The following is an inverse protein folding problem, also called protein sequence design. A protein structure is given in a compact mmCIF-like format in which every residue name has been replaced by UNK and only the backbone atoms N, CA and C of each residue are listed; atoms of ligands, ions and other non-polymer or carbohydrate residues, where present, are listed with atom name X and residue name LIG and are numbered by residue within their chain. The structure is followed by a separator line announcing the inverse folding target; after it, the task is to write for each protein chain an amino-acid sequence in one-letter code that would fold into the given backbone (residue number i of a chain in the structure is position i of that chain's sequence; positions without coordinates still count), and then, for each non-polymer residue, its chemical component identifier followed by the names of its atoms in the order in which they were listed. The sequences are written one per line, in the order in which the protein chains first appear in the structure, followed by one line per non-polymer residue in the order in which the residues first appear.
data_IF_163032292872
#
_entry.id   IF_163032292872
#
_cell.length_a   1.000
_cell.length_b   1.000
_cell.length_c   1.000
_cell.angle_alpha   90.00
_cell.angle_beta   90.00
_cell.angle_gamma   90.00
#
_symmetry.space_group_name_H-M   'P 1'
#
loop_
_entity.id
_entity.type
_entity.pdbx_description
1 polymer ?
#
# COMPACT_ATOMS: atom_id res chain seq x y z
N UNK A 1 -6.03 -15.34 13.57
CA UNK A 1 -4.85 -15.45 13.35
C UNK A 1 -4.12 -14.54 12.85
N UNK A 2 -3.73 -13.77 12.62
CA UNK A 2 -3.38 -12.55 11.95
C UNK A 2 -1.96 -12.34 11.44
N UNK A 3 -2.02 -13.24 10.04
CA UNK A 3 -0.88 -12.78 9.34
C UNK A 3 -0.68 -11.64 8.96
N UNK A 4 0.50 -11.32 10.36
CA UNK A 4 1.16 -9.59 9.84
C UNK A 4 2.36 -9.80 8.64
N UNK A 5 2.51 -9.24 7.78
CA UNK A 5 3.56 -9.10 7.38
C UNK A 5 3.63 -9.93 5.87
N UNK A 6 2.66 -10.90 5.98
CA UNK A 6 2.39 -11.81 4.92
C UNK A 6 1.78 -11.12 3.78
N UNK A 7 2.05 -11.08 2.09
CA UNK A 7 1.22 -11.09 1.13
C UNK A 7 0.26 -12.05 0.83
N UNK A 8 -0.90 -11.05 1.28
CA UNK A 8 -1.80 -11.67 0.76
C UNK A 8 -2.14 -12.66 -0.02
N UNK A 9 -3.02 -13.78 0.02
CA UNK A 9 -3.67 -15.07 -1.26
C UNK A 9 -3.89 -14.23 -2.62
N UNK A 10 -4.80 -13.30 -2.37
CA UNK A 10 -5.69 -12.49 -3.01
C UNK A 10 -4.59 -11.31 -4.21
N UNK A 11 -3.58 -11.48 -3.72
CA UNK A 11 -2.38 -10.84 -4.37
C UNK A 11 -1.78 -11.40 -5.54
N UNK A 12 -1.23 -11.27 -6.79
CA UNK A 12 0.16 -11.87 -7.98
C UNK A 12 0.93 -12.51 -6.66
N UNK A 13 0.84 -14.03 -7.14
CA UNK A 13 2.23 -14.60 -6.36
C UNK A 13 3.34 -13.81 -6.42
N UNK A 14 4.07 -13.35 -5.58
CA UNK A 14 5.80 -12.58 -5.25
C UNK A 14 6.91 -13.30 -6.14
N UNK A 15 6.64 -14.59 -6.28
CA UNK A 15 7.83 -15.14 -7.07
C UNK A 15 7.54 -14.93 -8.86
N UNK A 16 6.31 -14.69 -9.07
CA UNK A 16 6.08 -14.44 -10.38
C UNK A 16 6.36 -13.28 -10.88
N UNK A 17 6.21 -12.24 -9.88
CA UNK A 17 6.00 -10.88 -9.95
C UNK A 17 7.55 -10.43 -10.15
N UNK A 18 8.42 -11.27 -9.14
CA UNK A 18 10.33 -11.52 -9.31
C UNK A 18 10.78 -11.76 -10.91
N UNK A 19 9.89 -12.91 -10.99
CA UNK A 19 10.45 -13.71 -12.26
C UNK A 19 10.69 -12.82 -13.57
N UNK A 20 9.42 -11.72 -13.47
CA UNK A 20 8.56 -11.17 -14.78
C UNK A 20 9.62 -9.82 -14.79
N UNK A 21 9.59 -9.76 -12.78
CA UNK A 21 10.73 -7.96 -13.45
C UNK A 21 12.49 -8.54 -13.86
N UNK A 22 12.88 -9.64 -12.95
CA UNK A 22 14.20 -9.66 -13.41
C UNK A 22 14.26 -9.74 -14.95
N UNK A 23 13.58 -10.60 -15.68
CA UNK A 23 13.52 -10.72 -17.40
C UNK A 23 12.80 -9.30 -18.00
N UNK A 24 12.34 -9.07 -17.63
CA UNK A 24 11.73 -7.47 -17.89
C UNK A 24 12.99 -6.44 -18.32
N UNK A 25 13.52 -5.89 -16.92
CA UNK A 25 14.78 -5.25 -16.82
C UNK A 25 15.96 -5.75 -17.06
N UNK A 26 15.49 -7.16 -17.29
CA UNK A 26 17.92 -7.42 -17.31
C UNK A 26 18.26 -6.96 -15.79
N UNK A 27 18.14 -7.43 -15.02
CA UNK A 27 18.43 -7.03 -13.30
C UNK A 27 18.00 -8.14 -12.32
N UNK A 28 18.90 -8.18 -11.72
CA UNK A 28 18.27 -9.08 -10.42
C UNK A 28 17.84 -8.25 -9.47
N UNK A 29 16.15 -9.06 -9.11
CA UNK A 29 15.19 -8.09 -8.20
C UNK A 29 15.47 -9.36 -6.83
N UNK A 30 15.30 -8.47 -5.70
CA UNK A 30 14.99 -9.28 -4.71
C UNK A 30 14.21 -8.71 -4.36
N UNK A 31 13.34 -9.78 -2.67
CA UNK A 31 12.30 -8.97 -2.12
C UNK A 31 12.96 -8.65 -0.58
N UNK A 32 12.42 -7.36 -0.24
CA UNK A 32 13.15 -7.01 1.38
C UNK A 32 12.07 -7.49 2.25
N UNK A 33 12.17 -7.27 3.16
CA UNK A 33 11.23 -7.45 4.59
C UNK A 33 10.20 -6.81 4.49
N UNK A 34 8.86 -7.27 4.70
CA UNK A 34 7.67 -5.98 4.77
C UNK A 34 7.79 -5.19 5.70
N UNK A 35 6.58 -4.20 4.83
CA UNK A 35 7.24 -2.73 5.85
C UNK A 35 5.74 -2.82 7.06
N UNK A 36 5.18 -2.52 8.26
CA UNK A 36 4.09 -2.46 8.82
C UNK A 36 3.75 -1.37 8.80
N UNK A 37 2.55 -0.63 8.06
CA UNK A 37 2.43 0.40 7.72
C UNK A 37 1.33 0.65 8.52
N UNK A 38 1.56 2.25 9.51
CA UNK A 38 0.56 2.83 10.56
C UNK A 38 -0.55 3.82 9.88
N UNK A 39 -1.05 3.94 9.41
CA UNK A 39 -2.41 4.92 8.58
C UNK A 39 -2.32 6.52 9.28
N UNK A 40 -1.94 7.50 8.97
CA UNK A 40 -2.30 8.86 9.60
C UNK A 40 -3.69 9.30 8.62
N UNK A 41 -4.81 9.01 9.04
CA UNK A 41 -6.02 9.85 8.41
C UNK A 41 -5.75 11.81 8.25
N UNK A 42 -5.72 12.04 6.90
CA UNK A 42 -5.54 13.39 7.01
C UNK A 42 -7.02 13.85 7.17
N UNK A 43 -7.25 14.66 8.23
CA UNK A 43 -8.60 15.33 8.41
C UNK A 43 -9.24 16.12 7.27
N UNK A 44 -10.19 15.96 6.55
CA UNK A 44 -11.09 16.84 5.59
C UNK A 44 -11.18 17.71 6.52
N UNK A 45 -11.06 19.28 6.32
CA UNK A 45 -10.77 20.27 6.23
C UNK A 45 -12.51 20.76 6.39
N UNK A 46 -13.29 19.92 7.20
CA UNK A 46 -15.03 20.51 6.87
C UNK A 46 -15.16 22.17 7.39
N UNK A 47 -15.63 22.51 6.43
CA UNK A 47 -16.13 23.96 6.78
C UNK A 47 -17.43 23.84 8.32
N UNK A 48 -16.76 24.21 9.49
CA UNK A 48 -17.64 24.63 10.51
C UNK A 48 -19.21 24.71 10.67
N UNK A 49 -20.08 23.17 10.17
CA UNK A 49 -20.97 23.29 10.71
C UNK A 49 -21.10 22.75 12.29
N UNK A 50 -21.45 23.36 12.70
CA UNK A 50 -21.74 23.01 14.50
C UNK A 50 -22.82 22.09 15.00
N UNK A 51 -22.31 21.30 15.00
CA UNK A 51 -23.20 19.59 15.05
C UNK A 51 -22.00 18.54 15.52
N UNK A 52 -21.96 17.72 16.91
CA UNK A 52 -21.59 16.48 17.55
C UNK A 52 -20.39 16.12 16.64
N UNK A 53 -18.86 16.32 17.39
CA UNK A 53 -17.82 15.53 17.42
C UNK A 53 -17.85 14.42 17.46
N UNK A 54 -18.33 13.62 16.51
CA UNK A 54 -17.33 12.30 16.85
C UNK A 54 -15.97 11.54 15.51
N UNK A 55 -15.00 12.53 16.08
CA UNK A 55 -13.71 12.18 15.81
C UNK A 55 -13.17 11.06 15.54
N UNK A 56 -13.82 10.28 14.36
CA UNK A 56 -13.11 8.64 14.57
C UNK A 56 -11.59 8.65 14.30
N UNK A 57 -10.76 8.47 15.23
CA UNK A 57 -9.54 8.04 15.28
C UNK A 57 -9.33 6.24 15.22
N UNK A 58 -8.98 6.09 13.52
CA UNK A 58 -8.57 5.14 13.53
C UNK A 58 -7.22 4.69 13.75
N UNK A 59 -7.23 3.89 14.85
CA UNK A 59 -5.95 3.43 15.96
C UNK A 59 -5.57 2.10 15.55
N UNK A 60 -4.67 1.63 14.42
CA UNK A 60 -4.14 0.40 14.12
C UNK A 60 -3.31 0.55 15.36
N UNK A 61 -3.22 -0.42 16.44
CA UNK A 61 -2.42 -0.95 17.16
C UNK A 61 -2.24 -2.54 17.20
N UNK A 62 -1.22 -2.65 16.74
CA UNK A 62 -0.51 -3.96 16.55
C UNK A 62 0.17 -4.61 17.93
N UNK A 63 0.10 -5.94 18.91
CA UNK A 63 0.63 -5.69 19.94
C UNK A 63 2.15 -6.19 19.78
N UNK A 64 2.86 -5.17 20.90
CA UNK A 64 3.80 -5.65 21.23
C UNK A 64 3.62 -7.85 21.94
N UNK A 65 5.07 -8.14 21.46
CA UNK A 65 5.27 -9.20 22.44
C UNK A 65 6.92 -9.26 22.83
N UNK A 66 7.24 -9.46 23.83
CA UNK A 66 8.16 -9.75 24.66
C UNK A 66 8.60 -10.79 25.14
N UNK A 67 9.47 -11.65 24.91
CA UNK A 67 10.21 -12.68 25.18
C UNK A 67 9.95 -13.57 24.21
N UNK A 68 10.83 -15.10 23.80
CA UNK A 68 12.30 -15.08 24.35
C UNK A 68 13.01 -16.16 22.94
N UNK A 69 14.12 -15.35 22.36
CA UNK A 69 15.45 -16.22 22.31
C UNK A 69 15.18 -17.23 20.62
N UNK A 70 16.27 -16.32 19.84
CA UNK A 70 16.28 -16.95 18.87
C UNK A 70 17.64 -15.82 17.51
N UNK A 71 18.53 -15.52 17.83
CA UNK A 71 19.02 -15.34 16.50
C UNK A 71 18.99 -14.51 15.75
N UNK A 72 18.76 -13.33 15.44
CA UNK A 72 19.28 -12.39 14.44
C UNK A 72 18.67 -12.73 13.01
N UNK A 73 18.01 -11.74 12.54
CA UNK A 73 17.42 -11.23 11.30
C UNK A 73 16.35 -9.92 11.52
N UNK A 74 16.38 -8.82 10.91
CA UNK A 74 15.85 -7.61 10.79
C UNK A 74 14.62 -7.20 11.19
N UNK A 75 14.27 -6.35 12.42
CA UNK A 75 13.61 -5.59 12.71
C UNK A 75 12.39 -4.98 11.64
N UNK A 76 11.09 -5.44 11.79
CA UNK A 76 10.15 -4.90 10.65
C UNK A 76 10.34 -3.17 10.62
N UNK A 77 10.28 -2.65 9.63
CA UNK A 77 10.13 -1.28 9.27
C UNK A 77 8.91 -0.67 9.41
N UNK A 78 8.74 -0.29 10.81
CA UNK A 78 7.22 0.13 10.59
C UNK A 78 7.42 1.73 10.19
N UNK A 79 6.61 2.41 9.50
CA UNK A 79 6.42 3.50 8.35
C UNK A 79 5.30 4.14 8.31
N UNK A 80 4.72 5.21 9.06
CA UNK A 80 3.61 6.11 9.35
C UNK A 80 2.80 6.85 7.65
N UNK A 81 2.03 6.25 7.28
CA UNK A 81 1.94 6.67 5.82
C UNK A 81 0.20 7.24 6.07
N UNK A 82 0.54 8.76 5.05
CA UNK A 82 -0.85 9.35 5.54
C UNK A 82 -2.11 9.13 4.30
N UNK A 83 -2.97 8.77 4.67
CA UNK A 83 -4.22 7.91 4.16
C UNK A 83 -5.38 9.27 4.45
N UNK A 84 -6.16 8.54 3.65
CA UNK A 84 -7.70 8.65 3.42
C UNK A 84 -8.20 7.61 4.00
N UNK A 85 -9.97 7.11 4.28
CA UNK A 85 -10.75 5.86 4.99
C UNK A 85 -12.11 7.01 4.85
N UNK A 86 -12.89 6.23 4.22
CA UNK A 86 -14.38 6.38 4.26
C UNK A 86 -14.87 5.17 4.65
N UNK A 87 -16.12 4.99 4.56
CA UNK A 87 -17.06 3.25 5.24
C UNK A 87 -17.04 2.03 4.60
N UNK A 88 -16.19 2.77 3.23
CA UNK A 88 -16.41 1.16 1.99
C UNK A 88 -14.97 0.85 2.25
N UNK A 89 -13.89 1.94 1.88
CA UNK A 89 -12.53 1.76 2.18
C UNK A 89 -11.36 2.79 2.50
N UNK A 90 -10.12 1.79 2.85
CA UNK A 90 -9.34 3.02 3.07
C UNK A 90 -8.43 3.28 1.56
N UNK A 91 -7.53 4.22 1.11
CA UNK A 91 -6.40 4.96 0.42
C UNK A 91 -4.95 5.55 1.16
N UNK A 92 -4.20 5.28 0.59
CA UNK A 92 -2.95 5.60 0.95
C UNK A 92 -2.48 6.54 0.00
N UNK A 93 -1.88 8.02 0.68
CA UNK A 93 -1.58 8.78 -0.03
C UNK A 93 0.17 8.51 -0.52
N UNK A 94 -0.29 8.12 -2.37
CA UNK A 94 0.73 7.44 -2.85
C UNK A 94 2.32 8.77 -2.49
N UNK A 95 2.34 9.84 -2.24
CA UNK A 95 3.37 10.64 -2.39
C UNK A 95 4.53 10.62 -0.78
N UNK A 96 3.15 10.31 0.46
CA UNK A 96 3.50 9.68 1.62
C UNK A 96 4.35 8.03 1.53
N UNK A 97 3.95 7.20 0.65
CA UNK A 97 4.51 6.20 0.46
C UNK A 97 5.87 6.65 -0.34
N UNK A 98 6.18 7.27 -1.39
CA UNK A 98 7.14 7.50 -1.58
C UNK A 98 8.52 8.44 -1.12
N UNK A 99 8.10 9.09 -0.26
CA UNK A 99 8.27 9.89 0.65
C UNK A 99 9.66 8.68 1.96
N UNK A 100 8.32 7.93 2.01
CA UNK A 100 9.24 6.67 3.31
C UNK A 100 10.37 5.74 2.42
N UNK A 101 9.96 5.51 1.05
CA UNK A 101 10.44 4.84 0.49
C UNK A 101 11.97 5.45 0.21
N UNK A 102 12.05 6.36 -0.09
CA UNK A 102 13.02 7.70 -0.42
C UNK A 102 14.25 7.60 0.76
N UNK A 103 13.50 8.00 1.51
CA UNK A 103 14.27 8.11 3.10
C UNK A 103 14.98 6.66 3.83
N UNK A 104 13.92 5.23 3.31
CA UNK A 104 14.32 3.76 3.31
C UNK A 104 15.58 3.82 2.72
N UNK A 105 15.69 3.99 1.77
CA UNK A 105 16.29 3.92 0.14
C UNK A 105 17.96 4.80 1.26
N UNK A 106 17.71 6.38 1.71
CA UNK A 106 18.71 7.04 1.65
C UNK A 106 19.68 6.11 2.88
N UNK A 107 18.56 5.57 3.85
CA UNK A 107 19.24 4.47 5.11
C UNK A 107 20.39 3.93 4.53
N UNK A 108 19.68 2.80 3.29
CA UNK A 108 20.68 2.30 2.74
C UNK A 108 21.65 2.85 1.65
N UNK A 109 23.20 1.87 1.05
CA UNK A 109 23.89 2.12 0.20
C UNK A 109 23.17 2.75 -1.03
N UNK A 110 22.68 3.57 -1.30
CA UNK A 110 22.06 4.07 -2.55
C UNK A 110 22.93 3.67 -3.84
N UNK A 111 24.07 3.51 -3.46
CA UNK A 111 24.92 3.10 -4.47
C UNK A 111 25.00 1.38 -5.30
N UNK A 112 24.23 0.75 -4.24
CA UNK A 112 24.16 -0.56 -4.46
C UNK A 112 22.57 -0.88 -5.11
N UNK A 113 21.68 -0.40 -4.99
CA UNK A 113 20.12 -0.71 -5.32
C UNK A 113 19.97 0.49 -6.29
N UNK A 114 19.67 -0.27 -7.78
CA UNK A 114 18.63 0.48 -8.91
C UNK A 114 17.77 1.17 -8.55
N UNK A 115 16.48 0.64 -7.88
CA UNK A 115 15.28 1.22 -7.68
C UNK A 115 14.66 0.29 -5.98
N UNK A 116 14.33 0.84 -5.62
CA UNK A 116 13.10 0.45 -4.96
C UNK A 116 11.67 0.72 -4.86
N UNK A 117 11.17 -0.15 -5.39
CA UNK A 117 9.68 -0.27 -5.59
C UNK A 117 8.64 -1.19 -3.93
N UNK A 118 7.77 -0.06 -3.66
CA UNK A 118 6.76 -0.97 -3.07
C UNK A 118 5.57 -1.22 -3.58
N UNK A 119 5.39 -2.83 -3.63
CA UNK A 119 4.00 -3.12 -3.66
C UNK A 119 2.87 -2.99 -2.90
N UNK A 120 1.67 -3.28 -3.02
CA UNK A 120 0.68 -3.40 -1.88
C UNK A 120 -0.31 -3.55 -2.39
N UNK A 121 -1.55 -4.66 -1.57
CA UNK A 121 -2.72 -4.35 -2.21
C UNK A 121 -3.92 -3.18 -1.66
N UNK A 122 -3.46 -1.92 -0.97
CA UNK A 122 -4.03 -1.11 -0.28
C UNK A 122 -4.37 -0.18 -1.66
N UNK A 123 -5.46 0.21 -1.77
CA UNK A 123 -5.56 1.49 -3.17
C UNK A 123 -5.06 2.69 -2.55
N UNK A 124 -4.37 3.59 -3.80
CA UNK A 124 -3.71 4.45 -3.64
C UNK A 124 -4.49 5.41 -4.06
N UNK A 125 -4.06 7.21 -4.02
CA UNK A 125 -4.43 8.50 -4.48
C UNK A 125 -3.28 9.31 -4.43
N UNK A 126 -2.96 10.21 -5.26
CA UNK A 126 -2.21 11.23 -5.20
C UNK A 126 -2.88 12.19 -4.63
N UNK A 127 -3.62 13.86 -5.30
CA UNK A 127 -4.07 14.59 -4.64
C UNK A 127 -5.12 14.60 -4.11
N UNK A 128 -5.93 15.74 -3.48
CA UNK A 128 -7.52 15.73 -2.31
C UNK A 128 -8.63 15.95 -3.62
N UNK A 129 -8.45 15.87 -5.02
CA UNK A 129 -9.52 15.39 -6.35
C UNK A 129 -9.15 13.96 -6.84
N UNK A 130 -8.03 13.68 -6.60
CA UNK A 130 -7.97 12.27 -7.04
C UNK A 130 -8.95 11.29 -6.54
N UNK A 131 -9.14 10.11 -7.48
CA UNK A 131 -10.33 9.59 -7.07
C UNK A 131 -9.30 7.95 -7.21
N UNK A 132 -8.36 7.58 -8.07
CA UNK A 132 -7.35 6.95 -7.20
C UNK A 132 -5.94 7.08 -8.07
N UNK A 133 -5.36 6.28 -7.67
CA UNK A 133 -3.69 6.04 -8.77
C UNK A 133 -3.45 4.73 -8.88
N UNK A 134 -3.26 4.02 -9.56
CA UNK A 134 -2.66 2.66 -9.54
C UNK A 134 -1.19 2.42 -9.11
N UNK A 135 -0.19 3.74 -9.35
CA UNK A 135 0.89 2.99 -8.67
C UNK A 135 1.49 4.87 -9.21
N UNK A 136 2.83 4.86 -8.22
CA UNK A 136 4.06 6.49 -8.83
C UNK A 136 5.25 5.92 -9.09
N UNK A 137 6.27 6.75 -9.86
CA UNK A 137 7.32 6.59 -9.72
C UNK A 137 7.77 8.50 -9.07
N UNK A 138 8.96 8.28 -8.41
CA UNK A 138 10.22 9.18 -7.70
C UNK A 138 11.07 8.69 -8.62
N UNK A 139 11.19 8.67 -10.13
CA UNK A 139 12.38 8.62 -11.08
C UNK A 139 13.68 9.06 -10.26
N UNK A 140 13.89 10.33 -10.13
CA UNK A 140 15.23 11.03 -9.76
C UNK A 140 15.83 9.97 -8.34
N UNK A 141 15.03 9.87 -7.37
CA UNK A 141 15.06 8.97 -6.39
C UNK A 141 15.25 7.57 -6.28
N UNK A 142 14.89 7.27 -7.45
CA UNK A 142 14.40 5.83 -8.07
C UNK A 142 14.03 5.24 -6.79
N UNK A 143 12.50 5.12 -6.56
CA UNK A 143 11.61 4.80 -5.73
C UNK A 143 10.10 4.69 -6.61
N UNK A 144 9.26 3.13 -6.70
CA UNK A 144 8.25 3.79 -6.62
C UNK A 144 7.17 2.61 -5.99
N UNK A 145 6.15 3.23 -6.64
CA UNK A 145 4.61 2.41 -5.73
C UNK A 145 4.49 1.45 -6.65
N UNK A 146 3.77 0.85 -6.31
CA UNK A 146 2.38 -0.10 -7.56
C UNK A 146 1.05 -0.99 -6.63
N UNK A 147 0.15 -0.71 -6.58
CA UNK A 147 -1.00 -1.18 -5.89
C UNK A 147 -1.71 -1.81 -7.05
N UNK A 148 -1.70 -3.22 -6.24
CA UNK A 148 -2.96 -4.15 -7.07
C UNK A 148 -4.04 -4.45 -6.91
N UNK A 149 -4.38 -3.04 -5.60
CA UNK A 149 -6.16 -3.39 -5.34
C UNK A 149 -6.89 -3.24 -6.59
N UNK A 150 -6.51 -2.39 -7.32
CA UNK A 150 -8.06 -2.33 -8.82
C UNK A 150 -7.48 -3.45 -9.58
N UNK A 151 -6.67 -4.04 -9.36
CA UNK A 151 -6.49 -5.71 -10.03
C UNK A 151 -7.17 -6.62 -9.83
N UNK A 152 -7.81 -6.54 -8.12
CA UNK A 152 -7.90 -7.93 -7.67
C UNK A 152 -9.32 -8.71 -8.57
N UNK A 153 -8.96 -10.06 -8.83
CA UNK A 153 -9.91 -10.74 -10.02
C UNK A 153 -10.99 -10.55 -9.90
N UNK A 154 -12.03 -10.24 -8.59
CA UNK A 154 -13.29 -10.47 -7.95
C UNK A 154 -13.43 -8.64 -8.02
N UNK A 155 -13.09 -7.67 -8.16
CA UNK A 155 -13.21 -6.31 -8.00
C UNK A 155 -14.01 -6.12 -9.37
N UNK A 156 -14.86 -5.66 -8.92
CA UNK A 156 -16.08 -4.99 -10.66
C UNK A 156 -16.02 -3.45 -9.96
N UNK A 157 -15.86 -2.89 -11.36
CA UNK A 157 -16.50 -1.15 -11.46
C UNK A 157 -17.23 -0.64 -12.08
N UNK A 158 -17.65 0.09 -11.39
CA UNK A 158 -19.11 0.90 -12.24
C UNK A 158 -18.96 1.36 -13.64
N UNK A 159 -19.36 0.85 -14.97
CA UNK A 159 -19.40 1.14 -16.49
C UNK A 159 -18.87 2.79 -16.32
N UNK A 160 -20.38 3.01 -15.67
CA UNK A 160 -20.25 4.49 -16.01
C UNK A 160 -19.62 5.41 -14.55
N UNK A 161 -18.73 4.87 -13.68
CA UNK A 161 -18.78 5.55 -12.62
C UNK A 161 -17.14 4.40 -12.02
N UNK A 162 -16.44 4.60 -12.88
CA UNK A 162 -15.44 3.56 -12.70
C UNK A 162 -14.54 3.06 -11.43
N UNK A 163 -14.86 4.40 -10.51
CA UNK A 163 -14.02 4.97 -9.46
C UNK A 163 -14.90 4.23 -7.97
N UNK A 164 -16.08 3.92 -8.29
CA UNK A 164 -17.27 3.00 -7.71
C UNK A 164 -16.70 1.46 -8.14
N UNK A 165 -16.78 0.72 -6.36
CA UNK A 165 -16.34 -0.87 -6.93
C UNK A 165 -17.22 -1.72 -5.85
N UNK A 166 -17.74 -2.87 -6.61
CA UNK A 166 -17.88 -3.93 -5.39
C UNK A 166 -17.31 -5.30 -5.44
N UNK A 167 -17.05 -6.49 -4.95
CA UNK A 167 -16.52 -7.56 -5.06
C UNK A 167 -17.62 -8.73 -5.70
N UNK A 168 -17.55 -9.19 -6.46
CA UNK A 168 -18.47 -9.93 -6.90
C UNK A 168 -17.96 -11.46 -6.31
N UNK A 169 -18.65 -12.59 -6.21
CA UNK A 169 -18.51 -13.92 -5.52
C UNK A 169 -17.90 -14.56 -6.18
N UNK A 170 -17.55 -14.59 -8.07
CA UNK A 170 -16.32 -15.41 -8.88
C UNK A 170 -16.41 -14.31 -9.85
N UNK A 171 -15.00 -14.46 -10.40
CA UNK A 171 -14.36 -13.86 -11.25
C UNK A 171 -15.19 -13.36 -12.37
N UNK A 172 -15.71 -14.15 -12.78
CA UNK A 172 -17.22 -14.27 -13.63
C UNK A 172 -18.52 -13.76 -13.93
N UNK A 173 -18.67 -13.91 -12.80
CA UNK A 173 -19.85 -12.78 -12.45
C UNK A 173 -19.87 -11.53 -12.52
N UNK A 174 -20.45 -10.77 -13.55
CA UNK A 174 -20.94 -9.96 -14.23
C UNK A 174 -21.85 -9.28 -13.88
N UNK A 175 -22.62 -8.69 -12.62
CA UNK A 175 -23.67 -8.55 -12.40
C UNK A 175 -23.58 -6.83 -12.20
N UNK A 176 -23.94 -5.90 -13.05
CA UNK A 176 -25.04 -4.90 -13.28
C UNK A 176 -26.36 -5.25 -12.69
#
# INVERSE_FOLDING_TARGET
EDNEGVWPDCGPPLEKLLQYTQVFFDRNVRVLPAASISSSTLASKKRKRKGNKDNAEFKLRFPHNTHSAGSGHPLATSVTIEGRANQKHTQLQVTSVLDALSAFRDQRNRSKEFCIMAITMEDLFDGPTDLFCTGMAFGGNKVAVFSFFRYHPHLKMHPGTWHDFGYARTPSSYSY
#
